data_IF_525309177427
#
_entry.id   IF_525309177427
#
_cell.length_a   1.000
_cell.length_b   1.000
_cell.length_c   1.000
_cell.angle_alpha   90.00
_cell.angle_beta   90.00
_cell.angle_gamma   90.00
#
_symmetry.space_group_name_H-M   'P 1'
#
loop_
_entity.id
_entity.type
_entity.pdbx_description
1 polymer ?
#
# COMPACT_ATOMS: atom_id res chain seq x y z
N UNK A 1 -10.60 23.18 -17.10
CA UNK A 1 -9.62 23.67 -16.50
C UNK A 1 -9.68 22.66 -15.71
N UNK A 2 -9.70 21.26 -16.05
CA UNK A 2 -9.69 20.23 -14.97
C UNK A 2 -8.04 20.44 -13.84
N UNK A 3 -8.37 20.91 -13.05
CA UNK A 3 -7.72 20.50 -12.09
C UNK A 3 -7.59 19.09 -11.47
N UNK A 4 -6.13 18.26 -11.02
CA UNK A 4 -6.68 17.20 -10.63
C UNK A 4 -6.96 17.44 -9.06
N UNK A 5 -7.69 17.16 -9.00
CA UNK A 5 -8.40 16.72 -7.28
C UNK A 5 -7.32 15.66 -7.29
N UNK A 6 -6.54 16.17 -6.32
CA UNK A 6 -5.30 14.85 -5.43
C UNK A 6 -6.61 13.90 -5.13
N UNK A 7 -6.17 12.47 -4.96
CA UNK A 7 -7.24 11.36 -5.09
C UNK A 7 -7.55 11.85 -3.56
N UNK A 8 -8.86 11.52 -3.21
CA UNK A 8 -9.67 12.01 -2.25
C UNK A 8 -9.81 10.72 -1.52
N UNK A 9 -9.08 10.04 -0.89
CA UNK A 9 -9.40 8.76 -0.09
C UNK A 9 -10.12 9.20 0.94
N UNK A 10 -11.85 9.00 1.30
CA UNK A 10 -12.73 9.16 1.95
C UNK A 10 -12.22 8.79 2.75
N UNK A 11 -11.12 8.94 3.62
CA UNK A 11 -10.92 8.67 5.25
C UNK A 11 -11.18 10.01 6.00
N UNK A 12 -11.06 9.63 7.50
CA UNK A 12 -10.97 10.36 8.53
C UNK A 12 -9.44 10.86 8.77
N UNK A 13 -9.35 11.96 9.52
CA UNK A 13 -7.98 12.58 9.80
C UNK A 13 -7.30 11.22 10.97
N UNK A 14 -8.32 11.20 11.81
CA UNK A 14 -8.38 10.01 12.55
C UNK A 14 -7.87 8.49 12.02
N UNK A 15 -8.56 8.22 11.16
CA UNK A 15 -8.35 6.37 10.39
C UNK A 15 -6.88 6.63 9.49
N UNK A 16 -6.32 8.38 9.16
CA UNK A 16 -5.00 8.25 8.37
C UNK A 16 -4.26 7.92 9.45
N UNK A 17 -4.01 9.26 10.47
CA UNK A 17 -3.09 8.94 11.81
C UNK A 17 -2.78 7.24 12.62
N UNK A 18 -4.13 6.82 12.39
CA UNK A 18 -4.56 5.42 13.12
C UNK A 18 -3.43 4.10 12.14
N UNK A 19 -3.61 4.28 10.84
CA UNK A 19 -3.23 3.58 9.88
C UNK A 19 -1.46 3.46 9.77
N UNK A 20 -1.19 5.08 9.92
CA UNK A 20 0.22 5.43 10.06
C UNK A 20 0.68 4.83 11.51
N UNK A 21 0.30 5.07 12.38
CA UNK A 21 1.28 4.50 13.35
C UNK A 21 0.82 2.30 13.25
N UNK A 22 0.05 1.64 12.94
CA UNK A 22 -0.25 0.36 12.70
C UNK A 22 0.70 -0.15 11.27
N UNK A 23 0.43 0.29 10.49
CA UNK A 23 1.42 0.23 9.34
C UNK A 23 3.07 -0.27 9.77
N UNK A 24 3.29 0.61 10.84
CA UNK A 24 4.75 0.39 11.35
C UNK A 24 5.54 -0.55 12.63
N UNK A 25 3.79 -0.98 13.16
CA UNK A 25 3.93 -1.84 14.03
C UNK A 25 4.56 -3.48 13.69
N UNK A 26 5.24 -4.50 14.70
CA UNK A 26 5.63 -5.52 14.92
C UNK A 26 4.35 -6.63 15.16
N UNK A 27 3.21 -5.89 15.96
CA UNK A 27 2.21 -6.72 16.17
C UNK A 27 1.02 -7.20 15.43
N UNK A 28 0.90 -8.60 15.08
CA UNK A 28 0.18 -8.93 14.30
C UNK A 28 -0.87 -8.67 13.88
N UNK A 29 -1.70 -8.08 15.84
CA UNK A 29 -3.24 -7.96 15.51
C UNK A 29 -3.32 -6.53 15.36
N UNK A 30 -2.11 -5.45 15.11
CA UNK A 30 -2.19 -4.30 14.79
C UNK A 30 -2.08 -4.34 13.39
N UNK A 31 -1.11 -5.10 12.97
CA UNK A 31 -0.91 -5.28 10.98
C UNK A 31 -2.57 -5.50 10.92
N UNK A 32 -3.37 -6.42 11.20
CA UNK A 32 -4.43 -6.94 10.76
C UNK A 32 -5.55 -5.64 11.07
N UNK A 33 -5.78 -5.19 11.97
CA UNK A 33 -6.12 -4.04 12.35
C UNK A 33 -5.98 -3.10 10.76
N UNK A 34 -4.49 -3.09 10.69
CA UNK A 34 -4.46 -1.70 9.76
C UNK A 34 -4.70 -2.02 8.15
N UNK A 35 -4.79 -3.94 7.92
CA UNK A 35 -5.13 -4.24 6.33
C UNK A 35 -7.33 -4.16 6.72
N UNK A 36 -7.66 -3.74 7.73
CA UNK A 36 -9.37 -3.74 7.73
C UNK A 36 -9.43 -2.20 7.40
N UNK A 37 -8.35 -1.05 7.88
CA UNK A 37 -8.59 0.21 7.77
C UNK A 37 -8.76 0.10 6.05
N UNK A 38 -7.45 -0.31 5.76
CA UNK A 38 -7.06 -0.27 4.12
C UNK A 38 -8.50 -1.18 3.07
N UNK A 39 -9.05 -2.22 3.52
CA UNK A 39 -9.95 -2.94 2.76
C UNK A 39 -11.26 -1.74 2.78
N UNK A 40 -11.27 -1.63 4.15
CA UNK A 40 -12.71 -0.47 4.37
C UNK A 40 -12.15 0.97 3.29
N UNK A 41 -10.71 1.44 3.74
CA UNK A 41 -10.89 2.29 2.42
C UNK A 41 -11.17 2.25 0.65
N UNK A 42 -10.56 0.67 0.63
CA UNK A 42 -11.22 0.05 -0.91
C UNK A 42 -12.41 0.35 -1.34
N UNK A 43 -13.22 -0.46 0.27
CA UNK A 43 -14.57 -0.66 -0.33
C UNK A 43 -15.54 0.94 -0.40
N UNK A 44 -14.70 2.11 0.13
CA UNK A 44 -15.15 3.36 -0.28
C UNK A 44 -15.38 3.69 -1.32
N UNK A 45 -13.96 3.46 -2.05
CA UNK A 45 -13.07 4.14 -3.10
C UNK A 45 -13.61 3.53 -4.52
N UNK A 46 -14.00 2.37 -4.70
CA UNK A 46 -14.21 1.08 -5.41
C UNK A 46 -13.27 1.97 -6.71
N UNK A 47 -13.52 1.62 -7.55
CA UNK A 47 -12.36 1.93 -8.86
C UNK A 47 -11.71 2.87 -8.97
N UNK A 48 -12.27 4.14 -7.72
CA UNK A 48 -11.29 5.48 -7.38
C UNK A 48 -9.95 5.06 -6.72
N UNK A 49 -9.80 3.77 -6.17
CA UNK A 49 -8.72 3.28 -5.82
C UNK A 49 -7.76 3.96 -5.47
N UNK A 50 -6.60 4.54 -4.91
CA UNK A 50 -4.95 4.70 -5.32
C UNK A 50 -4.36 3.30 -5.26
N UNK A 51 -4.01 3.39 -6.14
CA UNK A 51 -2.46 2.03 -6.01
C UNK A 51 -1.83 1.84 -4.70
N UNK A 52 -1.44 3.24 -4.65
CA UNK A 52 -0.87 3.30 -3.09
C UNK A 52 -1.57 2.75 -2.20
N UNK A 53 -2.82 2.25 -1.86
CA UNK A 53 -3.39 1.60 -0.84
C UNK A 53 -3.31 0.11 -0.70
N UNK A 54 -3.81 -0.51 -2.29
CA UNK A 54 -2.79 -1.73 -2.83
C UNK A 54 -1.48 -1.72 -2.35
N UNK A 55 -0.37 -0.95 -2.88
CA UNK A 55 0.38 -1.43 -2.35
C UNK A 55 0.52 -1.66 -0.65
N UNK A 56 0.75 -0.75 0.02
CA UNK A 56 0.50 -0.56 1.16
C UNK A 56 -0.22 -2.22 2.11
N UNK A 57 -1.50 -2.27 1.09
CA UNK A 57 -2.19 -3.84 1.54
C UNK A 57 -1.41 -4.41 1.56
N UNK A 58 -0.87 -5.16 0.56
CA UNK A 58 0.46 -6.02 0.16
C UNK A 58 1.45 -5.74 0.93
N UNK A 59 1.97 -4.56 1.08
CA UNK A 59 3.41 -4.64 2.72
C UNK A 59 2.75 -5.59 3.65
N UNK A 60 1.47 -5.12 4.04
CA UNK A 60 1.00 -4.79 5.60
C UNK A 60 1.12 -6.43 5.67
N UNK A 61 0.43 -7.56 4.26
CA UNK A 61 0.44 -8.68 4.67
C UNK A 61 1.61 -9.33 4.27
N UNK A 62 2.83 -9.23 3.67
CA UNK A 62 3.97 -9.55 3.64
C UNK A 62 4.61 -9.56 5.27
N UNK A 63 4.43 -8.65 5.69
CA UNK A 63 5.09 -8.34 7.08
C UNK A 63 4.22 -9.44 8.19
N UNK A 64 3.25 -9.57 8.19
CA UNK A 64 2.04 -10.62 8.79
C UNK A 64 2.72 -12.06 8.43
N UNK A 65 3.01 -12.29 7.18
CA UNK A 65 3.36 -13.60 6.48
C UNK A 65 5.20 -13.46 7.41
N UNK A 66 5.65 -12.94 6.90
CA UNK A 66 7.22 -12.74 7.98
C UNK A 66 6.91 -13.32 9.37
N UNK A 67 6.26 -12.34 10.23
CA UNK A 67 5.62 -13.19 12.13
C UNK A 67 5.52 -14.24 12.08
N UNK A 68 4.40 -14.62 10.94
CA UNK A 68 3.89 -16.49 10.69
C UNK A 68 5.35 -17.50 10.57
N UNK A 69 6.12 -16.88 9.65
CA UNK A 69 6.90 -18.11 9.02
C UNK A 69 8.22 -17.81 10.29
N UNK A 70 8.02 -16.72 11.05
CA UNK A 70 8.89 -16.74 12.06
C UNK A 70 8.77 -17.94 13.43
N UNK A 71 7.38 -18.06 13.17
CA UNK A 71 7.11 -19.01 13.88
C UNK A 71 6.68 -20.44 14.22
N UNK A 72 6.91 -20.69 12.42
CA UNK A 72 6.98 -22.18 11.70
C UNK A 72 8.04 -22.68 11.97
N UNK A 73 7.52 -23.87 12.35
CA UNK A 73 8.91 -25.35 11.90
C UNK A 73 9.03 -25.42 10.23
N UNK A 74 8.40 -25.18 9.70
CA UNK A 74 8.63 -25.53 8.31
C UNK A 74 9.35 -24.11 7.46
N UNK A 75 9.53 -23.13 8.09
CA UNK A 75 10.63 -21.94 7.90
C UNK A 75 11.02 -21.64 6.61
N UNK A 76 12.09 -22.77 6.26
CA UNK A 76 12.79 -22.76 5.46
C UNK A 76 11.83 -23.04 3.75
N UNK A 77 10.63 -23.98 3.85
CA UNK A 77 9.52 -24.19 3.08
C UNK A 77 9.12 -22.65 2.42
N UNK A 78 8.48 -21.79 3.60
CA UNK A 78 7.66 -20.46 3.04
C UNK A 78 8.30 -19.65 2.79
N UNK A 79 9.91 -19.44 3.02
CA UNK A 79 10.69 -18.50 2.51
C UNK A 79 10.72 -18.01 1.32
N UNK A 80 10.57 -18.99 0.11
CA UNK A 80 10.23 -18.45 -1.60
C UNK A 80 9.58 -18.32 -1.78
N UNK A 81 8.25 -18.34 -1.29
CA UNK A 81 6.79 -17.96 -1.53
C UNK A 81 6.78 -16.36 -0.53
N UNK A 82 7.58 -16.05 0.39
CA UNK A 82 7.95 -14.95 0.65
C UNK A 82 8.64 -13.84 0.42
N UNK A 83 9.94 -14.35 -0.26
CA UNK A 83 10.64 -13.82 -1.36
C UNK A 83 10.04 -12.82 -2.56
N UNK A 84 8.85 -14.03 -3.25
CA UNK A 84 8.19 -14.11 -4.24
C UNK A 84 7.00 -12.43 -4.16
N UNK A 85 6.34 -12.60 -2.63
CA UNK A 85 5.58 -11.92 -2.33
C UNK A 85 6.34 -9.93 -2.30
N UNK A 86 7.75 -10.41 -1.81
CA UNK A 86 8.36 -9.11 -1.24
C UNK A 86 8.65 -8.04 -2.73
N UNK A 87 8.92 -9.46 -3.94
CA UNK A 87 9.32 -8.89 -5.39
C UNK A 87 8.44 -8.37 -5.57
N UNK A 88 7.06 -8.76 -5.71
CA UNK A 88 5.65 -8.20 -6.11
C UNK A 88 5.14 -6.47 -5.47
N UNK A 89 5.33 -6.60 -4.48
CA UNK A 89 5.13 -5.47 -3.47
C UNK A 89 6.07 -4.28 -3.90
N UNK A 90 7.34 -4.61 -4.04
CA UNK A 90 8.38 -3.29 -4.51
C UNK A 90 8.25 -3.16 -6.08
N UNK A 91 7.98 -4.09 -7.02
CA UNK A 91 7.75 -3.64 -8.36
C UNK A 91 6.61 -2.66 -8.43
N UNK A 92 5.59 -3.33 -7.73
CA UNK A 92 4.45 -2.54 -7.68
C UNK A 92 4.30 -1.29 -7.11
N UNK A 93 5.52 -0.70 -6.22
CA UNK A 93 5.96 0.48 -5.49
C UNK A 93 6.63 1.50 -6.48
N UNK A 94 7.42 0.59 -7.22
CA UNK A 94 8.49 1.43 -8.24
C UNK A 94 7.48 1.50 -8.93
N UNK A 95 6.48 0.97 -10.01
CA UNK A 95 5.64 1.44 -10.90
C UNK A 95 4.64 2.43 -11.00
N UNK A 96 4.26 2.65 -9.20
CA UNK A 96 3.77 3.71 -8.70
C UNK A 96 4.54 5.12 -9.17
N UNK A 97 5.52 5.22 -8.25
CA UNK A 97 6.34 5.95 -8.23
C UNK A 97 6.96 6.60 -9.90
N UNK A 98 7.01 5.66 -10.91
CA UNK A 98 7.62 6.05 -11.90
C UNK A 98 5.71 6.58 -12.84
N UNK A 99 4.95 5.95 -12.14
CA UNK A 99 3.62 7.07 -13.29
C UNK A 99 3.67 8.15 -12.53
N UNK A 100 3.46 8.29 -11.30
CA UNK A 100 3.29 9.54 -10.96
C UNK A 100 4.46 10.79 -11.10
N UNK A 101 5.40 10.37 -11.33
CA UNK A 101 6.93 10.85 -12.05
C UNK A 101 6.42 11.29 -13.53
N UNK A 102 6.20 10.48 -13.94
CA UNK A 102 5.95 10.74 -15.52
C UNK A 102 4.28 11.77 -15.72
N UNK A 103 3.48 11.81 -14.84
CA UNK A 103 2.27 12.11 -14.91
C UNK A 103 2.87 13.99 -14.39
N UNK A 104 3.64 14.08 -13.26
CA UNK A 104 3.97 14.96 -13.32
C UNK A 104 4.64 16.03 -14.23
N UNK A 105 5.87 15.02 -14.96
CA UNK A 105 6.76 15.79 -15.79
C UNK A 105 5.73 16.08 -17.41
N UNK A 106 4.49 15.52 -17.48
CA UNK A 106 3.85 15.50 -18.81
C UNK A 106 2.93 16.89 -18.74
N UNK A 107 2.57 17.35 -16.97
CA UNK A 107 2.01 18.47 -16.66
C UNK A 107 2.76 19.45 -16.75
N UNK A 108 3.70 19.40 -16.45
CA UNK A 108 5.10 21.03 -16.38
C UNK A 108 5.54 21.15 -17.93
N UNK A 109 5.50 20.06 -18.62
CA UNK A 109 5.90 20.18 -20.16
C UNK A 109 4.55 21.23 -20.36
N UNK A 110 3.94 20.72 -20.64
CA UNK A 110 2.14 21.07 -21.48
C UNK A 110 1.62 22.30 -20.63
N UNK A 111 1.87 22.67 -19.81
CA UNK A 111 1.68 24.04 -19.01
C UNK A 111 2.09 25.07 -19.81
N UNK A 112 3.38 25.28 -20.28
CA UNK A 112 4.25 25.89 -20.96
C UNK A 112 3.57 26.68 -22.44
N UNK A 113 2.46 26.10 -22.92
CA UNK A 113 1.83 27.45 -23.68
C UNK A 113 0.39 27.58 -23.31
#
# INVERSE_FOLDING_TARGET
MSCHSGYRVPYTITEWNRVRLLFKSSRMHELRECLAILSMWRSRMGDSTPVAISCSDLLVRVAIEELLIESSDEKWMKIEALKMQHCIAIIRCVDIINKTRSDIHYYYYNKKF
#
